data_IF_704270690563
#
_entry.id   IF_704270690563
#
_cell.length_a   1.000
_cell.length_b   1.000
_cell.length_c   1.000
_cell.angle_alpha   90.00
_cell.angle_beta   90.00
_cell.angle_gamma   90.00
#
_symmetry.space_group_name_H-M   'P 1'
#
loop_
_entity.id
_entity.type
_entity.pdbx_description
1 polymer ?
#
# COMPACT_ATOMS: atom_id res chain seq x y z
N UNK A 1 40.97 -51.96 50.68
CA UNK A 1 40.56 -50.95 50.56
C UNK A 1 40.44 -50.18 49.15
N UNK A 2 39.07 -50.47 48.46
CA UNK A 2 39.40 -50.30 47.41
C UNK A 2 39.15 -48.91 46.67
N UNK A 3 39.37 -47.92 46.33
CA UNK A 3 38.69 -46.67 46.60
C UNK A 3 38.15 -46.23 44.90
N UNK A 4 36.62 -46.09 44.68
CA UNK A 4 36.00 -46.18 43.54
C UNK A 4 36.08 -44.49 43.20
N UNK A 5 36.36 -44.62 41.98
CA UNK A 5 36.58 -42.63 41.19
C UNK A 5 35.42 -42.58 40.55
N UNK A 6 34.94 -41.88 40.97
CA UNK A 6 33.34 -41.70 40.35
C UNK A 6 33.74 -40.68 39.31
N UNK A 7 33.63 -41.03 38.13
CA UNK A 7 33.70 -40.44 37.07
C UNK A 7 32.01 -39.31 36.64
N UNK A 8 32.19 -38.44 37.04
CA UNK A 8 30.66 -37.37 36.46
C UNK A 8 31.21 -37.06 34.92
N UNK A 9 30.36 -37.99 34.79
CA UNK A 9 30.16 -36.73 32.93
C UNK A 9 29.63 -35.95 33.10
N UNK A 10 29.67 -34.58 32.51
CA UNK A 10 28.76 -33.44 32.63
C UNK A 10 28.75 -33.58 30.95
N UNK A 11 27.66 -33.85 30.65
CA UNK A 11 26.98 -33.31 29.46
C UNK A 11 26.27 -32.21 29.62
N UNK A 12 27.18 -31.39 28.96
CA UNK A 12 27.06 -29.82 28.56
C UNK A 12 26.36 -30.01 27.41
N UNK A 13 24.98 -29.91 27.49
CA UNK A 13 23.98 -29.54 26.38
C UNK A 13 24.35 -28.15 25.41
N UNK A 14 25.59 -27.91 24.82
CA UNK A 14 25.01 -27.17 23.83
C UNK A 14 24.15 -26.67 23.40
N UNK A 15 23.05 -25.71 23.84
CA UNK A 15 21.84 -25.62 22.88
C UNK A 15 22.60 -24.14 22.13
N UNK A 16 22.78 -24.66 20.66
CA UNK A 16 22.37 -23.69 19.75
C UNK A 16 21.00 -22.80 19.49
N UNK A 17 21.25 -21.95 20.49
CA UNK A 17 20.55 -20.90 20.25
C UNK A 17 20.68 -20.00 19.00
N UNK A 18 19.91 -20.31 17.83
CA UNK A 18 19.53 -19.79 16.80
C UNK A 18 19.32 -18.07 16.99
N UNK A 19 19.71 -17.41 17.05
CA UNK A 19 19.62 -15.98 17.32
C UNK A 19 18.56 -15.88 16.31
N UNK A 20 16.93 -15.44 15.94
CA UNK A 20 16.17 -14.68 15.11
C UNK A 20 16.56 -13.51 15.15
N UNK A 21 16.90 -13.12 13.44
CA UNK A 21 17.49 -11.55 13.39
C UNK A 21 16.04 -10.69 12.78
N UNK A 22 15.77 -9.90 13.49
CA UNK A 22 14.52 -9.37 13.25
C UNK A 22 14.92 -8.52 11.81
N UNK A 23 13.82 -8.22 11.11
CA UNK A 23 13.63 -7.53 9.56
C UNK A 23 13.45 -8.87 8.56
N UNK A 24 14.25 -9.82 9.19
CA UNK A 24 14.49 -11.59 8.20
C UNK A 24 13.95 -12.26 8.76
N UNK A 25 13.97 -12.41 10.09
CA UNK A 25 12.60 -13.77 10.50
C UNK A 25 11.70 -13.16 11.58
N UNK A 26 10.69 -14.37 11.25
CA UNK A 26 9.45 -14.01 12.00
C UNK A 26 9.77 -14.05 13.87
N UNK A 27 10.08 -12.85 14.61
CA UNK A 27 10.57 -12.74 15.80
C UNK A 27 9.27 -12.46 16.89
N UNK A 28 8.34 -12.17 16.51
CA UNK A 28 7.02 -11.52 17.08
C UNK A 28 6.00 -13.06 16.73
N UNK A 29 5.19 -13.60 17.91
CA UNK A 29 4.29 -14.34 17.81
C UNK A 29 2.75 -14.14 16.75
N UNK A 30 2.68 -12.91 17.44
CA UNK A 30 1.18 -11.87 17.25
C UNK A 30 1.44 -10.81 16.70
N UNK A 31 0.05 -10.37 15.93
CA UNK A 31 0.16 -9.24 15.45
C UNK A 31 -1.08 -8.56 15.94
N UNK A 32 -0.89 -6.81 16.01
CA UNK A 32 -2.20 -6.18 16.62
C UNK A 32 -2.29 -5.53 14.87
N UNK A 33 -3.67 -5.61 14.78
CA UNK A 33 -4.40 -5.00 13.62
C UNK A 33 -5.39 -3.87 14.12
N UNK A 34 -4.84 -2.70 13.28
CA UNK A 34 -5.85 -1.49 13.65
C UNK A 34 -6.89 -1.58 11.93
N UNK A 35 -8.16 -2.13 12.29
CA UNK A 35 -9.22 -1.92 10.88
C UNK A 35 -9.75 -0.61 10.87
N UNK A 36 -9.51 -0.43 9.16
CA UNK A 36 -10.98 0.51 8.86
C UNK A 36 -10.19 2.44 9.10
N UNK A 37 -8.77 2.18 9.36
CA UNK A 37 -8.20 3.46 9.49
C UNK A 37 -8.62 4.09 8.84
N UNK A 38 -9.00 5.34 8.47
CA UNK A 38 -9.52 6.32 7.49
C UNK A 38 -8.09 7.01 7.04
N UNK A 39 -7.28 7.08 6.18
CA UNK A 39 -6.24 7.56 5.49
C UNK A 39 -5.93 9.10 4.39
N UNK A 40 -7.63 9.32 4.41
CA UNK A 40 -7.76 10.18 2.98
C UNK A 40 -9.56 10.07 3.50
N UNK A 41 -9.69 10.94 2.12
CA UNK A 41 -11.43 11.08 1.21
C UNK A 41 -11.02 11.59 0.01
N UNK A 42 -11.47 11.18 -1.31
CA UNK A 42 -11.28 11.50 -2.44
C UNK A 42 -12.55 10.69 -3.48
N UNK A 43 -12.61 11.79 -4.26
CA UNK A 43 -13.84 11.16 -5.50
C UNK A 43 -13.76 9.88 -5.99
N UNK A 44 -14.65 9.02 -6.07
CA UNK A 44 -14.97 7.87 -6.70
C UNK A 44 -15.59 7.86 -7.63
N UNK A 45 -15.13 7.18 -8.55
CA UNK A 45 -16.23 6.85 -9.72
C UNK A 45 -17.19 5.56 -9.65
N UNK A 46 -17.02 4.93 -9.15
CA UNK A 46 -17.94 3.39 -8.57
C UNK A 46 -19.67 4.22 -8.56
N UNK A 47 -19.84 5.46 -8.06
CA UNK A 47 -21.41 5.39 -8.25
C UNK A 47 -22.39 5.44 -9.47
N UNK A 48 -21.32 5.62 -10.18
CA UNK A 48 -21.51 6.01 -11.94
C UNK A 48 -22.27 4.74 -12.17
N UNK A 49 -21.47 3.36 -11.89
CA UNK A 49 -22.15 1.98 -11.66
C UNK A 49 -23.52 2.00 -11.42
N UNK A 50 -24.31 2.94 -10.29
CA UNK A 50 -25.79 2.59 -9.35
C UNK A 50 -26.39 4.44 -10.58
N UNK A 51 -25.93 4.42 -11.68
CA UNK A 51 -26.31 5.79 -12.47
C UNK A 51 -26.57 7.03 -11.42
N UNK A 52 -25.30 7.17 -10.37
CA UNK A 52 -25.11 8.27 -9.72
C UNK A 52 -24.05 9.28 -9.92
N UNK A 53 -24.02 10.32 -9.79
CA UNK A 53 -22.49 11.53 -10.18
C UNK A 53 -21.95 10.73 -8.98
N UNK A 54 -20.10 11.19 -10.05
CA UNK A 54 -18.53 10.40 -8.70
C UNK A 54 -19.52 11.89 -7.16
N UNK A 55 -18.51 10.49 -6.31
CA UNK A 55 -18.89 11.23 -5.20
C UNK A 55 -17.67 11.22 -4.37
N UNK A 56 -17.36 12.16 -3.07
CA UNK A 56 -16.06 11.61 -1.89
C UNK A 56 -16.22 10.10 -1.53
N UNK A 57 -15.75 9.59 -1.39
CA UNK A 57 -15.27 8.35 -0.39
C UNK A 57 -14.42 7.79 0.37
N UNK A 58 -14.62 8.00 1.35
CA UNK A 58 -13.34 7.52 2.50
C UNK A 58 -12.81 6.67 1.55
N UNK A 59 -11.15 7.23 2.14
CA UNK A 59 -10.30 5.89 1.79
C UNK A 59 -9.81 5.22 3.17
N UNK A 60 -9.28 3.77 2.98
CA UNK A 60 -9.67 2.88 4.52
C UNK A 60 -8.15 2.23 4.03
N UNK A 61 -7.71 1.87 5.13
CA UNK A 61 -6.40 1.42 5.26
C UNK A 61 -6.63 0.06 6.33
N UNK A 62 -5.84 -1.49 6.81
CA UNK A 62 -5.60 -1.74 7.86
C UNK A 62 -3.95 -1.54 8.10
N UNK A 63 -4.12 -1.07 9.56
CA UNK A 63 -2.45 -1.35 9.81
C UNK A 63 -1.89 -2.48 10.89
N UNK A 64 -1.15 -3.18 10.67
CA UNK A 64 -0.46 -4.37 11.25
C UNK A 64 0.72 -4.49 12.03
N UNK A 65 0.81 -4.10 13.31
CA UNK A 65 1.77 -3.92 14.08
C UNK A 65 2.75 -5.39 14.74
N UNK A 66 3.72 -5.77 14.87
CA UNK A 66 3.95 -6.96 16.15
C UNK A 66 3.76 -6.71 17.58
N UNK A 67 3.21 -7.68 17.62
CA UNK A 67 2.55 -7.28 19.18
C UNK A 67 3.31 -7.12 20.78
N UNK A 68 3.06 -6.47 21.11
CA UNK A 68 3.97 -6.79 22.38
C UNK A 68 5.23 -5.63 22.08
N UNK A 69 6.10 -4.67 20.63
CA UNK A 69 6.95 -4.28 20.65
C UNK A 69 6.87 -2.96 20.78
N UNK A 70 7.71 -2.64 21.78
CA UNK A 70 8.05 -0.75 21.75
C UNK A 70 8.80 -0.05 21.18
N UNK A 71 9.52 -0.48 20.24
CA UNK A 71 10.23 0.14 18.87
C UNK A 71 9.40 1.46 18.17
N UNK A 72 10.36 2.14 18.45
CA UNK A 72 9.42 3.33 17.49
C UNK A 72 10.26 4.39 16.38
N UNK A 73 11.12 3.14 15.85
CA UNK A 73 12.20 3.56 14.46
C UNK A 73 11.80 2.37 13.32
N UNK A 74 10.18 1.61 13.02
CA UNK A 74 10.03 0.56 12.69
C UNK A 74 9.67 1.03 11.54
N UNK A 75 10.60 0.27 10.32
CA UNK A 75 10.29 0.56 9.13
C UNK A 75 8.90 0.35 8.57
N UNK A 76 8.15 0.76 7.14
CA UNK A 76 6.99 0.64 6.95
C UNK A 76 6.65 -0.13 5.74
N UNK A 77 5.75 -1.10 5.32
CA UNK A 77 5.76 -1.60 4.20
C UNK A 77 4.38 -1.45 3.72
N UNK A 78 4.00 -1.13 2.88
CA UNK A 78 2.79 -0.63 2.60
C UNK A 78 2.53 -1.42 1.00
N UNK A 79 1.22 -2.40 0.85
CA UNK A 79 0.84 -2.75 -0.11
C UNK A 79 -0.43 -2.63 -0.65
N UNK A 80 -0.42 -2.81 -1.88
CA UNK A 80 -1.89 -2.48 -2.81
C UNK A 80 -2.43 -3.62 -3.02
N UNK A 81 -3.78 -4.37 -3.22
CA UNK A 81 -4.39 -5.16 -3.34
C UNK A 81 -4.31 -5.81 -5.21
N UNK A 82 -4.39 -6.92 -5.55
CA UNK A 82 -4.93 -6.67 -6.86
C UNK A 82 -6.75 -6.44 -7.31
N UNK A 83 -7.11 -7.45 -8.70
CA UNK A 83 -8.35 -7.05 -8.98
C UNK A 83 -8.19 -6.02 -10.27
N UNK A 84 -7.37 -5.80 -10.84
CA UNK A 84 -7.92 -5.14 -11.89
C UNK A 84 -7.99 -3.83 -12.53
N UNK A 85 -8.53 -2.96 -10.65
CA UNK A 85 -8.54 -1.63 -11.20
C UNK A 85 -10.59 -2.06 -11.19
N UNK A 86 -10.97 -3.43 -11.18
CA UNK A 86 -12.18 -3.33 -11.23
C UNK A 86 -13.32 -2.55 -10.03
N UNK A 87 -14.21 -2.73 -9.80
CA UNK A 87 -15.58 -2.41 -8.91
C UNK A 87 -14.84 -3.52 -8.04
N UNK A 88 -15.34 -3.39 -6.82
CA UNK A 88 -15.08 -4.20 -5.49
C UNK A 88 -15.80 -5.46 -5.50
N UNK A 89 -17.06 -5.36 -6.28
CA UNK A 89 -17.99 -6.67 -6.83
C UNK A 89 -18.08 -6.68 -8.18
N UNK A 90 -18.37 -7.98 -8.93
CA UNK A 90 -18.54 -8.15 -10.38
C UNK A 90 -19.15 -9.06 -9.86
N UNK A 91 -20.77 -9.30 -10.33
CA UNK A 91 -21.17 -11.04 -10.62
C UNK A 91 -21.51 -11.16 -9.18
N UNK A 92 -21.45 -10.83 -8.15
CA UNK A 92 -21.67 -11.11 -6.74
C UNK A 92 -20.13 -11.74 -6.13
N UNK A 93 -18.95 -11.54 -7.15
CA UNK A 93 -17.42 -12.17 -6.85
C UNK A 93 -16.82 -11.22 -6.35
N UNK A 94 -15.83 -11.02 -5.31
CA UNK A 94 -15.22 -10.16 -5.31
C UNK A 94 -13.84 -10.23 -5.79
N UNK A 95 -13.16 -8.58 -6.30
CA UNK A 95 -12.46 -8.69 -7.30
C UNK A 95 -11.29 -8.47 -6.69
N UNK A 96 -10.96 -7.55 -5.35
CA UNK A 96 -10.14 -6.81 -4.96
C UNK A 96 -10.15 -6.16 -3.79
N UNK A 97 -9.68 -6.29 -2.71
CA UNK A 97 -9.88 -5.40 -1.87
C UNK A 97 -8.11 -5.85 -0.49
N UNK A 98 -8.51 -4.50 0.45
CA UNK A 98 -7.06 -4.53 1.60
C UNK A 98 -7.36 -5.94 2.04
N UNK A 99 -8.84 -6.68 2.38
CA UNK A 99 -8.97 -7.85 3.11
C UNK A 99 -8.58 -8.82 2.31
N UNK A 100 -8.33 -8.97 0.83
CA UNK A 100 -7.58 -10.26 0.39
C UNK A 100 -6.89 -10.97 1.28
N UNK A 101 -6.46 -12.57 0.80
CA UNK A 101 -5.56 -13.09 2.03
C UNK A 101 -4.62 -13.25 1.87
N UNK A 102 -4.06 -13.41 0.43
CA UNK A 102 -2.90 -12.75 0.34
C UNK A 102 -2.06 -11.59 0.86
N UNK A 103 -2.50 -10.67 0.79
CA UNK A 103 -2.54 -9.29 1.20
C UNK A 103 -2.23 -9.29 2.45
N UNK A 104 -3.40 -9.59 3.09
CA UNK A 104 -3.63 -9.77 4.76
C UNK A 104 -2.58 -10.95 5.57
N UNK A 105 -2.33 -12.16 4.63
CA UNK A 105 -1.09 -12.82 5.15
C UNK A 105 0.28 -12.39 5.17
N UNK A 106 0.86 -11.82 3.78
CA UNK A 106 1.80 -10.93 3.76
C UNK A 106 1.82 -9.72 4.86
N UNK A 107 0.96 -8.69 4.99
CA UNK A 107 1.04 -8.32 5.98
C UNK A 107 1.35 -8.56 7.95
N UNK A 108 0.40 -9.77 7.83
CA UNK A 108 0.95 -10.03 9.11
C UNK A 108 2.42 -10.85 9.25
N UNK A 109 3.16 -11.38 7.91
CA UNK A 109 4.48 -12.11 8.07
C UNK A 109 5.50 -10.94 7.81
N UNK A 110 5.30 -9.69 7.66
CA UNK A 110 5.61 -8.29 7.54
C UNK A 110 6.19 -8.05 8.88
N UNK A 111 4.60 -8.15 9.77
CA UNK A 111 4.59 -7.44 11.17
C UNK A 111 4.85 -8.59 12.06
N UNK A 112 4.84 -9.56 11.93
CA UNK A 112 5.87 -10.69 12.46
C UNK A 112 7.27 -10.33 12.84
N UNK A 113 7.95 -9.99 11.61
CA UNK A 113 9.20 -9.49 11.52
C UNK A 113 9.77 -8.17 12.01
N UNK A 114 8.92 -7.49 12.53
CA UNK A 114 9.34 -6.46 12.72
C UNK A 114 9.06 -4.89 11.83
N UNK A 115 7.92 -5.08 11.09
CA UNK A 115 7.93 -3.77 10.39
C UNK A 115 6.38 -3.46 11.01
N UNK A 116 5.90 -2.26 10.63
CA UNK A 116 4.81 -1.99 10.45
C UNK A 116 3.87 -2.10 8.75
N UNK A 117 3.06 -3.05 8.79
CA UNK A 117 2.86 -3.33 7.52
C UNK A 117 1.16 -2.47 6.99
N UNK A 118 1.13 -2.10 6.10
CA UNK A 118 -0.07 -1.66 5.45
C UNK A 118 -0.98 -1.83 4.48
N UNK A 119 -2.18 -2.61 4.78
CA UNK A 119 -2.73 -2.66 3.50
C UNK A 119 -3.94 -1.82 2.86
N UNK A 120 -4.24 -1.25 2.08
CA UNK A 120 -5.00 0.02 1.89
C UNK A 120 -5.80 -0.35 0.24
N UNK A 121 -7.05 0.18 0.77
CA UNK A 121 -8.16 0.22 -0.58
C UNK A 121 -7.68 1.39 -1.37
N UNK A 122 -7.35 1.14 -2.52
CA UNK A 122 -7.24 2.32 -3.26
C UNK A 122 -8.46 2.42 -3.99
N UNK A 123 -9.05 3.92 -4.80
CA UNK A 123 -10.03 3.82 -5.75
C UNK A 123 -10.26 3.41 -6.67
N UNK A 124 -11.05 1.86 -6.75
CA UNK A 124 -11.22 1.43 -8.36
C UNK A 124 -12.35 1.86 -9.54
N UNK A 125 -12.20 1.59 -10.24
CA UNK A 125 -13.52 1.71 -11.45
C UNK A 125 -13.06 1.69 -12.51
N UNK A 126 -13.45 1.31 -13.64
CA UNK A 126 -13.53 1.70 -15.06
C UNK A 126 -14.01 0.87 -16.26
N UNK A 127 -14.21 0.76 -17.52
CA UNK A 127 -15.19 0.17 -18.10
C UNK A 127 -14.30 -0.97 -19.29
N UNK A 128 -14.29 -1.84 -18.37
CA UNK A 128 -13.59 -3.00 -19.57
C UNK A 128 -14.73 -3.71 -20.44
N UNK A 129 -15.55 -2.94 -20.56
CA UNK A 129 -17.06 -3.79 -21.35
C UNK A 129 -17.28 -2.65 -22.44
N UNK A 130 -16.97 -1.33 -21.77
CA UNK A 130 -17.20 -0.52 -23.74
C UNK A 130 -16.57 -1.04 -24.87
N UNK A 131 -17.30 -0.86 -25.81
CA UNK A 131 -17.08 -1.48 -27.22
C UNK A 131 -16.21 -1.06 -28.21
N UNK A 132 -16.09 0.54 -27.91
CA UNK A 132 -14.97 1.42 -27.79
C UNK A 132 -13.91 1.13 -27.10
N UNK A 133 -12.66 1.11 -28.13
CA UNK A 133 -11.11 0.58 -27.13
C UNK A 133 -10.76 1.93 -26.67
N UNK A 134 -11.02 2.73 -27.15
CA UNK A 134 -10.44 4.36 -26.45
C UNK A 134 -11.16 4.43 -24.74
N UNK A 135 -12.28 4.00 -24.59
CA UNK A 135 -12.82 4.29 -23.81
C UNK A 135 -12.12 3.18 -22.84
N UNK A 136 -12.06 1.68 -23.08
CA UNK A 136 -11.50 1.44 -21.92
C UNK A 136 -9.98 1.81 -22.10
N UNK A 137 -9.52 2.41 -22.61
CA UNK A 137 -7.99 2.37 -22.56
C UNK A 137 -8.09 3.64 -21.69
N UNK A 138 -8.78 4.94 -21.83
CA UNK A 138 -9.11 6.30 -21.29
C UNK A 138 -9.07 5.46 -19.79
N UNK A 139 -10.48 4.68 -19.81
CA UNK A 139 -10.83 4.52 -18.05
C UNK A 139 -9.88 3.83 -17.39
N UNK A 140 -9.17 2.77 -17.92
CA UNK A 140 -7.79 2.28 -17.21
C UNK A 140 -6.78 3.03 -16.85
N UNK A 141 -6.63 3.91 -17.42
CA UNK A 141 -5.31 4.85 -17.60
C UNK A 141 -5.98 5.80 -16.29
N UNK A 142 -6.89 6.29 -16.35
CA UNK A 142 -7.54 7.36 -15.09
C UNK A 142 -7.91 6.23 -13.99
N UNK A 143 -8.13 5.11 -13.82
CA UNK A 143 -8.32 4.26 -12.47
C UNK A 143 -6.74 4.01 -11.92
N UNK A 144 -5.95 3.58 -12.71
CA UNK A 144 -4.04 3.63 -12.37
C UNK A 144 -4.05 4.88 -11.74
N UNK A 145 -4.62 6.19 -12.84
CA UNK A 145 -3.77 7.35 -12.00
C UNK A 145 -4.83 7.42 -10.46
N UNK A 146 -5.75 7.61 -10.61
CA UNK A 146 -6.41 7.40 -9.25
C UNK A 146 -5.57 6.77 -7.92
N UNK A 147 -5.43 5.23 -8.09
CA UNK A 147 -5.11 4.50 -7.12
C UNK A 147 -3.60 4.92 -7.09
N UNK A 148 -2.75 5.54 -7.81
CA UNK A 148 -1.31 6.33 -7.22
C UNK A 148 -1.38 7.30 -6.36
N UNK A 149 -2.51 7.96 -6.87
CA UNK A 149 -3.14 9.17 -5.89
C UNK A 149 -3.52 8.83 -4.92
N UNK A 150 -4.15 7.93 -4.26
CA UNK A 150 -4.03 7.04 -3.53
C UNK A 150 -3.21 6.12 -2.05
N UNK A 151 -2.44 5.68 -3.25
CA UNK A 151 -0.90 5.19 -2.52
C UNK A 151 -0.09 6.64 -2.21
N UNK A 152 0.26 7.78 -2.98
CA UNK A 152 0.72 8.61 -2.25
C UNK A 152 0.59 9.18 -1.25
N UNK A 153 -1.06 9.06 -0.89
CA UNK A 153 -1.93 9.47 0.18
C UNK A 153 -1.86 8.74 1.09
N UNK A 154 -1.74 7.65 1.17
CA UNK A 154 -1.39 6.57 2.40
C UNK A 154 -0.14 6.97 2.88
N UNK A 155 1.22 6.90 1.78
CA UNK A 155 1.94 7.09 2.29
C UNK A 155 2.76 8.68 3.49
N UNK A 156 1.47 9.28 2.75
CA UNK A 156 1.87 11.01 3.72
C UNK A 156 0.84 10.54 4.99
N UNK A 157 -0.03 9.36 4.73
CA UNK A 157 -0.76 9.58 5.79
C UNK A 157 -0.11 8.88 7.08
N UNK A 158 0.95 7.84 6.57
CA UNK A 158 1.99 7.10 7.21
C UNK A 158 2.83 8.26 8.01
N UNK A 159 3.40 8.75 7.04
CA UNK A 159 4.53 10.08 7.73
C UNK A 159 3.82 10.78 9.13
N UNK A 160 2.43 11.06 8.32
CA UNK A 160 1.52 12.29 9.64
C UNK A 160 1.78 11.86 10.49
N UNK A 161 1.34 10.43 10.62
CA UNK A 161 0.91 9.64 12.22
C UNK A 161 2.68 9.80 13.11
N UNK A 162 3.46 9.48 12.54
CA UNK A 162 4.86 9.95 13.30
C UNK A 162 4.96 11.40 13.25
N UNK A 163 4.40 12.29 12.95
CA UNK A 163 4.51 14.07 13.12
C UNK A 163 3.64 14.51 14.40
N UNK A 164 2.94 13.46 14.52
CA UNK A 164 1.51 13.95 15.37
C UNK A 164 1.50 12.53 16.45
N UNK A 165 2.32 12.08 16.81
CA UNK A 165 2.77 11.52 18.42
C UNK A 165 3.15 9.94 17.96
N UNK A 166 3.52 9.93 17.02
CA UNK A 166 4.28 8.24 16.01
C UNK A 166 3.45 7.08 16.49
N UNK A 167 2.42 7.32 16.76
CA UNK A 167 1.23 6.11 17.22
C UNK A 167 1.40 4.81 17.04
N UNK A 168 2.08 4.68 15.73
CA UNK A 168 2.44 3.22 15.26
C UNK A 168 3.79 3.23 15.21
N UNK A 169 4.90 4.07 15.95
CA UNK A 169 6.31 3.51 15.73
C UNK A 169 6.96 3.18 14.87
N UNK A 170 6.46 3.81 14.04
CA UNK A 170 7.11 4.27 12.26
C UNK A 170 8.54 4.76 12.56
N UNK A 171 9.28 4.74 11.23
CA UNK A 171 10.08 5.83 10.99
C UNK A 171 10.01 5.98 9.53
N UNK A 172 9.54 7.38 9.63
CA UNK A 172 9.07 7.83 8.28
C UNK A 172 9.78 7.97 6.63
N UNK A 173 11.41 7.71 7.10
CA UNK A 173 11.92 7.42 6.19
C UNK A 173 12.19 6.25 5.23
N UNK A 174 11.92 5.45 6.18
CA UNK A 174 11.96 3.76 5.99
C UNK A 174 10.64 3.43 5.63
N UNK A 175 10.11 3.90 3.97
CA UNK A 175 8.49 3.42 4.33
C UNK A 175 8.84 2.57 2.43
N UNK A 176 8.29 1.25 2.23
CA UNK A 176 8.25 0.34 1.05
C UNK A 176 6.99 0.68 0.32
N UNK A 177 6.60 0.90 -0.99
CA UNK A 177 5.31 0.56 -1.65
C UNK A 177 5.59 -0.23 -2.49
N UNK A 178 4.71 -1.23 -2.41
CA UNK A 178 4.32 -2.80 -3.07
C UNK A 178 3.02 -2.91 -3.53
N UNK A 179 2.82 -4.17 -4.12
CA UNK A 179 1.44 -4.37 -4.56
C UNK A 179 1.34 -5.49 -5.38
N UNK A 180 0.24 -6.73 -5.26
CA UNK A 180 -0.01 -7.46 -6.40
C UNK A 180 -0.46 -7.29 -7.62
N UNK A 181 -0.29 -7.65 -8.50
CA UNK A 181 -1.14 -7.65 -9.89
C UNK A 181 -1.34 -5.99 -10.09
N UNK A 182 -2.48 -5.46 -10.07
CA UNK A 182 -2.73 -4.14 -10.36
C UNK A 182 -1.80 -3.20 -9.32
N UNK A 183 -2.51 -3.27 -8.04
CA UNK A 183 -1.25 -2.96 -7.14
C UNK A 183 -0.08 -2.65 -7.45
N UNK A 184 0.52 -3.82 -8.06
CA UNK A 184 2.12 -3.75 -8.80
C UNK A 184 2.48 -2.48 -9.92
N UNK A 185 1.30 -2.04 -10.71
CA UNK A 185 0.99 -1.30 -11.51
C UNK A 185 0.58 0.17 -10.41
N UNK A 186 -0.06 0.32 -9.63
CA UNK A 186 0.21 1.08 -8.73
C UNK A 186 0.90 2.07 -8.50
N UNK A 187 2.20 1.07 -7.75
CA UNK A 187 3.27 1.17 -6.99
C UNK A 187 4.16 1.41 -8.39
N UNK A 188 4.39 0.82 -9.67
CA UNK A 188 5.13 1.45 -10.55
C UNK A 188 5.06 2.57 -10.85
N UNK A 189 3.44 3.28 -10.87
CA UNK A 189 3.22 4.37 -11.72
C UNK A 189 3.54 5.88 -10.80
N UNK A 190 3.61 4.74 -9.39
CA UNK A 190 4.68 5.81 -7.88
C UNK A 190 5.80 6.02 -8.28
N UNK A 191 6.63 5.47 -8.67
CA UNK A 191 7.87 5.63 -9.38
C UNK A 191 7.83 6.29 -10.09
N UNK A 192 7.50 6.36 -10.92
CA UNK A 192 7.65 6.47 -12.88
C UNK A 192 7.18 7.81 -13.21
N UNK A 193 6.06 8.14 -12.53
CA UNK A 193 5.08 9.25 -13.14
C UNK A 193 5.64 10.09 -11.56
N UNK A 194 6.40 11.37 -11.82
CA UNK A 194 7.24 12.23 -11.20
C UNK A 194 6.70 13.32 -11.38
N UNK A 195 6.07 14.15 -12.43
CA UNK A 195 5.78 15.51 -13.18
C UNK A 195 4.59 15.50 -13.89
N UNK A 196 3.58 16.59 -13.51
CA UNK A 196 2.11 16.44 -14.71
C UNK A 196 2.21 16.29 -16.32
N UNK A 197 3.65 16.90 -16.17
CA UNK A 197 3.80 17.06 -18.11
C UNK A 197 3.87 15.26 -18.53
N UNK A 198 4.44 14.32 -17.63
CA UNK A 198 4.22 12.68 -18.59
C UNK A 198 2.73 12.65 -18.94
N UNK A 199 1.84 13.14 -18.48
CA UNK A 199 0.15 12.78 -18.86
C UNK A 199 0.12 13.62 -20.09
N UNK A 200 1.12 14.03 -20.69
CA UNK A 200 1.13 14.46 -22.19
C UNK A 200 1.90 13.74 -23.15
N UNK A 201 2.58 12.65 -22.63
CA UNK A 201 3.49 12.08 -23.62
C UNK A 201 2.25 11.29 -24.65
N UNK A 202 2.85 11.09 -26.01
CA UNK A 202 2.06 10.47 -26.80
C UNK A 202 1.00 9.36 -26.35
N UNK A 203 1.65 8.34 -26.10
CA UNK A 203 0.73 7.24 -25.14
C UNK A 203 -0.26 7.57 -24.54
N UNK A 204 -0.49 8.85 -24.34
CA UNK A 204 -1.46 9.33 -22.98
C UNK A 204 -2.36 10.23 -23.85
N UNK A 205 -2.17 10.31 -24.63
CA UNK A 205 -3.11 11.34 -25.72
C UNK A 205 -4.32 10.29 -26.40
N UNK A 206 -5.53 11.02 -26.54
CA UNK A 206 -6.49 10.09 -27.37
C UNK A 206 -6.19 10.65 -28.63
N UNK A 207 -6.27 9.53 -29.34
CA UNK A 207 -5.96 10.13 -30.65
C UNK A 207 -7.00 10.25 -32.05
N UNK A 208 -8.57 10.27 -31.25
CA UNK A 208 -9.57 11.06 -31.42
C UNK A 208 -9.59 12.52 -31.09
N UNK A 209 -9.45 12.99 -29.96
CA UNK A 209 -9.59 14.45 -29.71
C UNK A 209 -8.15 15.23 -29.35
N UNK A 210 -7.13 14.32 -28.85
CA UNK A 210 -5.55 15.37 -28.68
C UNK A 210 -5.59 15.68 -27.43
N UNK A 211 -6.95 15.35 -26.56
CA UNK A 211 -6.30 15.39 -25.37
C UNK A 211 -6.10 14.48 -24.10
N UNK A 212 -5.30 14.35 -23.55
CA UNK A 212 -4.75 13.56 -22.60
C UNK A 212 -5.86 12.85 -22.08
N UNK A 213 -5.81 11.32 -21.86
CA UNK A 213 -6.72 11.04 -21.08
C UNK A 213 -6.85 10.94 -19.52
N UNK A 214 -6.30 11.85 -18.99
CA UNK A 214 -6.04 12.25 -17.49
C UNK A 214 -5.83 13.98 -17.72
N UNK A 215 -6.66 14.58 -17.27
CA UNK A 215 -6.75 15.78 -17.28
C UNK A 215 -6.70 16.47 -15.65
N UNK A 216 -5.40 17.04 -15.40
CA UNK A 216 -5.19 17.48 -14.02
C UNK A 216 -6.40 18.06 -13.11
N UNK A 217 -7.29 19.24 -14.17
CA UNK A 217 -8.36 19.87 -13.80
C UNK A 217 -9.29 19.13 -13.26
N UNK A 218 -9.76 17.35 -14.14
CA UNK A 218 -10.84 16.55 -13.47
C UNK A 218 -10.85 16.29 -12.40
N UNK A 219 -9.20 15.65 -12.63
CA UNK A 219 -8.68 14.04 -11.65
C UNK A 219 -8.00 14.58 -10.56
N UNK A 220 -7.78 15.65 -10.07
CA UNK A 220 -7.06 16.11 -9.21
C UNK A 220 -5.50 16.02 -9.88
N UNK A 221 -4.33 17.10 -8.96
CA UNK A 221 -2.99 16.57 -9.05
C UNK A 221 -2.33 15.38 -9.22
N UNK A 222 -1.19 14.90 -9.20
CA UNK A 222 -0.33 13.50 -9.50
C UNK A 222 -0.08 13.05 -7.67
N UNK A 223 -0.39 14.15 -7.14
CA UNK A 223 0.07 13.83 -5.42
C UNK A 223 -1.09 13.29 -4.69
N UNK A 224 -2.50 13.62 -5.12
CA UNK A 224 -3.41 13.36 -4.19
C UNK A 224 -3.97 14.44 -3.98
N UNK A 225 -5.10 14.92 -3.72
CA UNK A 225 -5.87 15.47 -3.45
C UNK A 225 -6.45 16.11 -2.13
N UNK A 226 -6.06 15.75 -1.20
CA UNK A 226 -6.30 15.66 0.07
C UNK A 226 -5.24 16.66 1.02
N UNK A 227 -5.90 17.71 0.47
CA UNK A 227 -5.21 19.01 1.45
C UNK A 227 -5.70 18.87 2.97
N UNK A 228 -7.34 18.44 2.79
CA UNK A 228 -7.47 18.49 4.58
C UNK A 228 -6.87 17.68 5.67
N UNK A 229 -6.25 16.49 5.04
CA UNK A 229 -5.60 15.83 6.29
C UNK A 229 -3.94 16.69 6.24
N UNK A 230 -3.19 17.14 5.03
CA UNK A 230 -2.05 17.40 4.89
C UNK A 230 -1.72 18.81 4.66
N UNK A 231 -2.20 19.68 5.33
CA UNK A 231 -1.72 21.48 4.81
C UNK A 231 -0.32 21.40 4.07
N UNK A 232 0.41 20.39 4.39
CA UNK A 232 1.54 20.50 3.56
C UNK A 232 1.73 20.14 2.49
N UNK A 233 1.57 21.41 1.34
CA UNK A 233 1.50 21.12 -0.47
C UNK A 233 3.06 20.91 -0.52
N UNK A 234 3.79 20.75 0.02
CA UNK A 234 5.47 19.92 -0.30
C UNK A 234 5.22 18.52 -0.98
N UNK A 235 5.03 18.39 -1.89
CA UNK A 235 5.49 17.22 -2.50
C UNK A 235 6.34 16.36 -1.32
N UNK A 236 5.95 14.96 -1.39
CA UNK A 236 6.69 14.01 -1.13
C UNK A 236 8.23 13.32 -1.44
N UNK A 237 8.41 14.54 -2.36
CA UNK A 237 9.91 14.45 -3.09
C UNK A 237 11.12 15.20 -2.42
N UNK A 238 10.78 15.47 -1.35
CA UNK A 238 12.01 16.19 -0.60
C UNK A 238 12.55 14.97 0.06
N UNK A 239 11.40 13.93 0.14
CA UNK A 239 11.71 12.97 1.12
C UNK A 239 12.45 11.77 0.04
N UNK A 240 12.42 10.69 0.37
CA UNK A 240 13.28 9.90 -0.25
C UNK A 240 12.07 8.99 -1.08
N UNK A 241 12.26 8.71 -1.96
CA UNK A 241 11.18 7.78 -2.78
C UNK A 241 10.84 6.51 -2.33
N UNK A 242 9.96 5.87 -1.75
CA UNK A 242 9.27 4.95 -1.41
C UNK A 242 10.16 3.74 -1.79
N UNK A 243 10.89 3.12 -1.22
CA UNK A 243 11.63 1.46 -1.96
C UNK A 243 10.37 1.22 -2.75
N UNK A 244 10.18 0.46 -4.00
CA UNK A 244 9.39 0.11 -4.87
C UNK A 244 9.68 -1.34 -5.11
N UNK A 245 8.44 -2.57 -4.35
CA UNK A 245 8.51 -3.59 -4.17
C UNK A 245 7.13 -4.32 -5.16
N UNK A 246 7.48 -4.81 -6.33
CA UNK A 246 6.43 -5.47 -7.15
C UNK A 246 6.54 -6.79 -6.77
N UNK A 247 5.60 -7.33 -5.69
CA UNK A 247 5.72 -9.08 -5.54
C UNK A 247 4.46 -9.31 -6.46
N UNK A 248 4.90 -10.56 -7.14
CA UNK A 248 4.36 -11.48 -8.26
C UNK A 248 3.43 -12.01 -7.52
N UNK A 249 2.10 -12.42 -8.52
CA UNK A 249 1.23 -13.06 -7.69
C UNK A 249 1.27 -14.80 -7.70
#
# INVERSE_FOLDING_TARGET
MKKALLFLISFTFSYASFSQTRYIDEVFSDVTVHSDVNYGTNVSVLPLLLGAPPSPTPLLCDIYEPSGDSLTDRPVVILAHTGVFLPPVINGQPTGSKLDSSIVEQCKRWAKKGYVAVAFNYRLGWNPNSQVQEVRTATVIQAVYRGMQDARTVTRFMRSTHDNGNNYGINPSKIVLGGHGSGGYVSLAVATLDTAMEMYLPKFISPTNGQPYVIPQFYGNIFGTDSTFYPDSTPPFNSPVPLLMNIPN
#
